data_IF_178221608162
#
_entry.id   IF_178221608162
#
_cell.length_a   1.000
_cell.length_b   1.000
_cell.length_c   1.000
_cell.angle_alpha   90.00
_cell.angle_beta   90.00
_cell.angle_gamma   90.00
#
_symmetry.space_group_name_H-M   'P 1'
#
loop_
_entity.id
_entity.type
_entity.pdbx_description
1 polymer ?
#
# COMPACT_ATOMS: atom_id res chain seq x y z
N UNK A 1 -10.18 3.04 0.76
CA UNK A 1 -10.15 1.80 0.79
C UNK A 1 -8.77 0.99 1.21
N UNK A 2 -8.60 -0.36 0.97
CA UNK A 2 -7.54 -0.56 2.15
C UNK A 2 -6.58 -2.04 0.48
N UNK A 3 -5.87 -1.53 0.56
CA UNK A 3 -4.55 -2.45 -0.06
C UNK A 3 -3.93 -3.23 1.05
N UNK A 4 -3.88 -4.36 0.42
CA UNK A 4 -3.20 -5.71 0.95
C UNK A 4 -2.51 -6.87 0.34
N UNK A 5 -2.29 -6.13 -1.16
CA UNK A 5 -1.24 -7.59 -2.06
C UNK A 5 -0.07 -8.16 -1.11
N UNK A 6 0.28 -9.42 -1.38
CA UNK A 6 1.22 -9.88 -0.88
C UNK A 6 1.56 -9.94 0.46
N UNK A 7 3.05 -10.36 1.06
CA UNK A 7 3.02 -10.48 2.28
C UNK A 7 4.17 -9.46 2.85
N UNK A 8 4.56 -9.94 4.03
CA UNK A 8 5.80 -8.66 4.40
C UNK A 8 6.53 -9.44 5.59
N UNK A 9 7.94 -9.24 5.88
CA UNK A 9 8.75 -9.49 6.25
C UNK A 9 9.47 -8.41 7.04
N UNK A 10 9.60 -8.67 8.43
CA UNK A 10 10.07 -7.88 9.45
C UNK A 10 11.15 -8.26 10.35
N UNK A 11 12.17 -7.57 10.43
CA UNK A 11 13.42 -7.80 11.57
C UNK A 11 13.24 -7.19 12.75
N UNK A 12 13.27 -7.75 14.01
CA UNK A 12 13.32 -7.09 15.08
C UNK A 12 14.20 -5.70 15.57
N UNK A 13 13.95 -4.77 15.59
CA UNK A 13 14.88 -3.27 15.32
C UNK A 13 15.26 -2.84 14.34
N UNK A 14 14.93 -3.26 13.32
CA UNK A 14 14.87 -2.69 11.77
C UNK A 14 13.43 -2.04 11.42
N UNK A 15 13.20 -0.26 10.96
CA UNK A 15 12.45 0.01 10.48
C UNK A 15 12.01 -0.08 8.71
N UNK A 16 13.01 -1.39 8.25
CA UNK A 16 13.15 -1.69 7.03
C UNK A 16 11.89 -2.98 6.90
N UNK A 17 10.69 -2.67 6.18
CA UNK A 17 9.95 -3.93 5.40
C UNK A 17 10.24 -4.43 4.39
N UNK A 18 10.43 -5.71 4.26
CA UNK A 18 10.23 -6.35 2.94
C UNK A 18 8.95 -7.08 2.68
N UNK A 19 8.75 -6.76 1.45
CA UNK A 19 7.79 -7.45 0.79
C UNK A 19 7.84 -8.46 -0.27
N UNK A 20 7.10 -9.20 -0.35
CA UNK A 20 6.69 -10.26 -1.02
C UNK A 20 5.27 -10.58 -2.02
N UNK A 21 5.52 -10.29 -3.17
CA UNK A 21 4.53 -9.96 -3.94
C UNK A 21 3.42 -8.50 -3.82
N UNK A 22 4.38 -7.96 -3.68
CA UNK A 22 4.16 -6.51 -3.21
C UNK A 22 4.08 -6.03 -4.31
N UNK A 23 3.14 -4.59 -4.72
CA UNK A 23 4.04 -3.23 -5.63
C UNK A 23 3.47 -2.35 -5.00
N UNK A 24 4.53 -1.59 -4.03
CA UNK A 24 4.19 -0.50 -3.24
C UNK A 24 4.66 0.49 -4.01
N UNK A 25 5.26 0.52 -5.06
CA UNK A 25 5.27 1.76 -5.54
C UNK A 25 4.76 1.93 -7.14
N UNK A 26 4.30 0.40 -7.59
CA UNK A 26 3.90 0.46 -8.82
C UNK A 26 2.21 0.09 -8.46
N UNK A 27 1.39 0.76 -8.05
CA UNK A 27 -0.09 0.51 -7.64
C UNK A 27 -0.61 1.88 -7.59
N UNK A 28 -1.93 1.10 -8.49
CA UNK A 28 -2.91 3.03 -8.26
C UNK A 28 -3.45 2.99 -7.15
N UNK A 29 -3.31 2.33 -6.47
CA UNK A 29 -3.87 2.49 -4.60
C UNK A 29 -3.13 4.17 -4.45
N UNK A 30 -1.82 4.56 -4.67
CA UNK A 30 -0.95 5.88 -4.23
C UNK A 30 -0.70 5.21 -2.57
N UNK A 31 0.22 4.28 -3.04
CA UNK A 31 0.84 3.97 -1.90
C UNK A 31 2.41 4.94 -1.47
N UNK A 32 1.80 5.44 -0.31
CA UNK A 32 2.91 7.06 0.16
C UNK A 32 3.33 7.00 1.68
N UNK A 33 4.20 7.97 1.40
CA UNK A 33 4.23 8.66 3.16
C UNK A 33 3.34 8.87 3.88
N UNK A 34 3.46 8.95 5.06
CA UNK A 34 2.42 9.38 6.34
C UNK A 34 0.96 8.39 6.41
N UNK A 35 0.60 7.14 5.51
CA UNK A 35 -0.31 6.36 5.70
C UNK A 35 0.36 5.21 6.71
N UNK A 36 -1.15 4.40 7.42
CA UNK A 36 -1.29 3.56 8.27
C UNK A 36 -0.79 2.63 7.72
N UNK A 37 0.04 1.64 7.84
CA UNK A 37 0.19 0.12 7.82
C UNK A 37 -0.16 -0.23 9.37
N UNK A 38 -0.65 -1.57 9.06
CA UNK A 38 -1.22 -2.62 9.88
C UNK A 38 -0.64 -4.06 9.62
N UNK A 39 0.02 -4.60 10.57
CA UNK A 39 0.81 -5.77 10.12
C UNK A 39 0.22 -6.94 11.50
N UNK A 40 -0.21 -7.66 10.99
CA UNK A 40 -0.62 -9.00 11.40
C UNK A 40 0.95 -9.88 12.31
N UNK A 41 -0.04 -10.05 13.62
CA UNK A 41 1.45 -10.86 14.45
C UNK A 41 0.34 -11.90 15.43
N UNK A 42 0.16 -12.89 15.05
CA UNK A 42 -0.86 -14.12 15.81
C UNK A 42 -1.98 -13.24 15.98
N UNK A 43 -1.97 -13.38 16.99
CA UNK A 43 -3.83 -12.60 17.36
C UNK A 43 -3.62 -10.94 17.81
N UNK A 44 -2.24 -10.75 17.12
CA UNK A 44 -2.49 -9.04 17.73
C UNK A 44 -1.70 -8.84 16.45
N UNK A 45 -2.09 -6.74 16.07
CA UNK A 45 -1.68 -6.26 15.05
C UNK A 45 -0.76 -5.31 15.60
N UNK A 46 -0.15 -4.82 14.44
CA UNK A 46 1.14 -3.86 15.05
C UNK A 46 0.76 -2.74 14.37
N UNK A 47 0.27 -1.41 14.67
CA UNK A 47 0.31 -0.19 14.00
C UNK A 47 1.51 0.28 13.45
N UNK A 48 1.93 1.19 12.67
CA UNK A 48 3.19 1.57 12.47
C UNK A 48 2.48 2.92 11.43
N UNK A 49 3.18 4.01 10.89
CA UNK A 49 3.72 4.63 9.34
C UNK A 49 4.28 4.37 9.11
N UNK A 50 4.10 4.21 7.36
CA UNK A 50 5.04 4.37 6.61
C UNK A 50 5.74 5.78 6.29
N UNK A 51 7.08 5.56 6.54
CA UNK A 51 7.96 6.87 6.50
C UNK A 51 8.55 6.93 4.95
N UNK A 52 8.54 6.09 4.19
CA UNK A 52 9.22 5.96 2.55
C UNK A 52 8.74 4.85 2.08
N UNK A 53 8.61 4.63 0.72
CA UNK A 53 8.44 3.71 -0.46
C UNK A 53 9.59 4.06 -0.85
N UNK A 54 10.45 2.64 -0.64
CA UNK A 54 11.88 2.84 -1.77
C UNK A 54 11.02 2.28 -2.59
N UNK A 55 10.83 1.20 -3.11
CA UNK A 55 10.48 -0.01 -3.77
C UNK A 55 9.25 -0.60 -3.93
N UNK A 56 8.93 -1.40 -5.05
CA UNK A 56 7.94 -2.12 -4.74
C UNK A 56 7.83 -3.33 -3.54
N UNK A 57 8.79 -3.60 -2.88
CA UNK A 57 9.06 -4.67 -2.02
C UNK A 57 9.92 -4.12 -0.77
N UNK A 58 10.16 -2.95 -0.83
CA UNK A 58 10.78 -1.96 0.43
C UNK A 58 10.08 -0.92 0.60
N UNK A 59 10.00 -0.83 1.85
CA UNK A 59 9.24 0.45 2.90
C UNK A 59 9.97 0.71 3.96
N UNK A 60 10.06 1.99 4.34
CA UNK A 60 10.87 2.29 5.97
C UNK A 60 9.38 2.70 6.76
N UNK A 61 9.20 2.01 7.90
CA UNK A 61 8.21 2.67 8.92
C UNK A 61 8.86 3.53 9.47
N UNK A 62 7.98 4.41 10.65
CA UNK A 62 8.55 5.61 11.27
C UNK A 62 9.45 4.94 12.28
N UNK A 63 8.35 4.05 12.80
CA UNK A 63 9.30 2.95 14.04
C UNK A 63 9.49 1.70 14.04
N UNK A 64 10.93 1.43 14.28
CA UNK A 64 11.28 0.30 14.68
C UNK A 64 10.58 -0.42 15.15
N UNK A 65 10.25 -1.97 14.83
CA UNK A 65 8.85 -2.85 15.62
C UNK A 65 10.17 -4.04 16.32
N UNK A 66 9.79 -4.07 17.08
CA UNK A 66 10.23 -5.29 17.98
C UNK A 66 10.46 -6.75 18.87
N UNK A 67 10.16 -7.38 16.99
CA UNK A 67 9.19 -8.61 16.56
C UNK A 67 10.03 -8.60 15.54
N UNK A 68 10.21 -10.14 15.14
CA UNK A 68 10.41 -10.76 13.54
C UNK A 68 8.95 -11.28 13.33
N UNK A 69 8.66 -10.81 12.26
CA UNK A 69 7.90 -11.53 11.20
C UNK A 69 8.09 -12.17 9.84
N UNK A 70 7.58 -13.24 9.68
CA UNK A 70 7.96 -13.97 8.24
C UNK A 70 6.58 -13.87 7.62
N UNK A 71 6.23 -13.84 5.97
CA UNK A 71 5.04 -13.86 5.60
C UNK A 71 4.05 -13.71 6.06
N UNK A 72 3.92 -12.21 7.04
CA UNK A 72 2.89 -11.76 7.48
C UNK A 72 1.90 -11.01 6.93
N UNK A 73 0.75 -11.50 6.87
CA UNK A 73 -0.25 -10.57 6.50
C UNK A 73 -0.18 -8.70 7.04
N UNK A 74 -0.60 -7.94 6.06
CA UNK A 74 -0.44 -6.48 6.52
C UNK A 74 -1.69 -5.85 5.65
N UNK A 75 -2.26 -4.55 5.92
CA UNK A 75 -3.06 -3.92 5.12
C UNK A 75 -2.59 -2.61 5.50
N UNK A 76 -2.47 -1.94 4.37
CA UNK A 76 -2.37 -0.37 4.55
C UNK A 76 -3.82 0.49 3.90
N UNK A 77 -4.35 1.47 4.88
CA UNK A 77 -5.17 2.09 4.53
C UNK A 77 -4.59 3.73 3.43
N UNK A 78 -5.57 3.32 2.18
CA UNK A 78 -5.42 4.01 1.10
C UNK A 78 -6.12 4.92 1.33
N UNK A 79 -6.15 6.11 0.49
CA UNK A 79 -7.06 7.51 0.44
C UNK A 79 -7.08 7.22 -1.51
N UNK A 80 -7.55 6.30 -1.78
CA UNK A 80 -7.62 6.49 -3.23
C UNK A 80 -9.05 7.31 -2.72
N UNK A 81 -9.39 9.08 -3.35
CA UNK A 81 -10.76 9.41 -3.65
C UNK A 81 -11.34 8.71 -5.00
N UNK A 82 -12.66 8.73 -4.80
CA UNK A 82 -13.44 8.24 -6.35
C UNK A 82 -13.10 9.06 -7.52
N UNK A 83 -12.32 9.88 -7.54
CA UNK A 83 -11.46 10.99 -8.54
C UNK A 83 -11.31 10.15 -9.77
N UNK A 84 -10.40 8.84 -10.04
CA UNK A 84 -9.70 7.86 -10.56
C UNK A 84 -11.10 7.37 -11.46
N UNK A 85 -12.09 7.29 -10.62
CA UNK A 85 -13.05 6.62 -11.48
C UNK A 85 -14.08 7.42 -12.05
N UNK A 86 -13.64 8.83 -11.80
CA UNK A 86 -14.85 9.80 -12.23
C UNK A 86 -13.87 10.31 -13.48
N UNK A 87 -12.71 10.12 -13.21
CA UNK A 87 -11.63 10.82 -14.27
C UNK A 87 -11.37 9.94 -15.90
N UNK A 88 -11.67 8.40 -15.79
CA UNK A 88 -12.03 7.87 -16.26
C UNK A 88 -13.44 7.56 -17.33
N UNK A 89 -14.26 7.77 -16.34
CA UNK A 89 -16.01 7.81 -16.61
C UNK A 89 -15.57 8.90 -17.63
N UNK A 90 -15.15 10.01 -17.20
CA UNK A 90 -15.11 11.46 -18.19
C UNK A 90 -14.12 11.06 -19.30
N UNK A 91 -12.75 10.19 -19.79
CA UNK A 91 -12.57 10.04 -21.00
C UNK A 91 -12.83 9.38 -21.31
N UNK A 92 -13.91 8.16 -20.78
CA UNK A 92 -14.83 7.07 -21.55
C UNK A 92 -15.93 7.56 -22.48
N UNK A 93 -16.77 8.90 -21.61
CA UNK A 93 -18.08 9.70 -22.10
C UNK A 93 -16.84 10.30 -23.45
N UNK A 94 -16.75 11.21 -23.55
CA UNK A 94 -15.54 11.51 -24.77
C UNK A 94 -15.48 10.78 -25.47
N UNK A 95 -14.47 9.77 -25.47
CA UNK A 95 -14.51 8.98 -26.44
C UNK A 95 -15.84 8.31 -26.96
N UNK A 96 -17.04 7.92 -26.35
CA UNK A 96 -18.28 7.73 -26.64
C UNK A 96 -18.69 9.05 -27.71
N UNK A 97 -18.77 10.08 -27.32
CA UNK A 97 -19.02 11.20 -28.52
C UNK A 97 -18.22 11.44 -29.18
N UNK A 98 -17.13 11.34 -29.26
CA UNK A 98 -16.12 11.39 -31.08
C UNK A 98 -17.10 9.98 -31.95
N UNK A 99 -17.12 8.86 -31.28
CA UNK A 99 -17.33 8.00 -32.40
C UNK A 99 -18.70 8.36 -32.82
N UNK A 100 -19.29 8.86 -32.67
CA UNK A 100 -21.01 9.52 -33.12
C UNK A 100 -20.79 10.63 -34.30
N UNK A 101 -19.76 11.12 -34.40
CA UNK A 101 -19.04 11.92 -35.57
C UNK A 101 -18.62 11.91 -36.68
#
# INVERSE_FOLDING_TARGET
MIYSDGTTNLVSGSAIVRGTGTKWKSNINGIAAGQIISIQSGNTVIQNVIRSVNSDTELVLAFAPSINLNNANYVISTTVPDTVSDGVRHICAINAYTQLT
#
